data_IF_824027012703
#
_entry.id   IF_824027012703
#
_cell.length_a   1.000
_cell.length_b   1.000
_cell.length_c   1.000
_cell.angle_alpha   90.00
_cell.angle_beta   90.00
_cell.angle_gamma   90.00
#
_symmetry.space_group_name_H-M   'P 1'
#
loop_
_entity.id
_entity.type
_entity.pdbx_description
1 polymer ?
#
# COMPACT_ATOMS: atom_id res chain seq x y z
N UNK A 1 13.53 -15.01 -17.39
CA UNK A 1 11.85 -14.92 -16.41
C UNK A 1 11.42 -14.04 -16.60
N UNK A 2 10.32 -14.52 -17.37
CA UNK A 2 9.13 -13.02 -17.67
C UNK A 2 8.37 -13.03 -16.37
N UNK A 3 8.71 -11.24 -16.58
CA UNK A 3 8.24 -10.06 -15.26
C UNK A 3 6.66 -10.43 -15.32
N UNK A 4 6.06 -10.81 -14.15
CA UNK A 4 4.72 -10.79 -14.04
C UNK A 4 4.49 -9.41 -13.34
N UNK A 5 3.10 -8.64 -13.26
CA UNK A 5 2.77 -7.88 -12.25
C UNK A 5 2.45 -8.70 -10.85
N UNK A 6 2.16 -7.99 -9.62
CA UNK A 6 1.63 -8.42 -8.62
C UNK A 6 0.29 -8.63 -8.70
N UNK A 7 -0.70 -8.43 -9.32
CA UNK A 7 -1.70 -8.96 -10.00
C UNK A 7 -2.19 -10.34 -10.82
N UNK A 8 -1.10 -10.35 -11.71
CA UNK A 8 -1.19 -11.44 -12.36
C UNK A 8 -1.14 -12.87 -11.27
N UNK A 9 -0.04 -12.43 -10.58
CA UNK A 9 0.95 -13.34 -10.01
C UNK A 9 0.15 -13.53 -8.66
N UNK A 10 -0.67 -12.72 -8.37
CA UNK A 10 -2.10 -13.81 -7.08
C UNK A 10 -2.99 -14.29 -7.81
N UNK A 11 -3.29 -13.98 -9.21
CA UNK A 11 -4.59 -14.56 -9.83
C UNK A 11 -4.30 -16.08 -9.83
N UNK A 12 -2.61 -16.17 -10.24
CA UNK A 12 -2.30 -17.02 -10.61
C UNK A 12 -2.26 -17.75 -9.73
N UNK A 13 -1.84 -17.86 -8.00
CA UNK A 13 -1.76 -18.42 -6.81
C UNK A 13 -3.10 -18.77 -6.73
N UNK A 14 -4.00 -17.79 -6.37
CA UNK A 14 -5.81 -18.21 -6.20
C UNK A 14 -5.87 -19.78 -7.06
N UNK A 15 -5.59 -19.13 -8.43
CA UNK A 15 -6.76 -20.40 -9.49
C UNK A 15 -6.03 -21.56 -9.90
N UNK A 16 -4.42 -20.98 -9.59
CA UNK A 16 -4.11 -23.00 -10.15
C UNK A 16 -3.34 -23.60 -8.93
N UNK A 17 -2.84 -23.02 -7.85
CA UNK A 17 -2.71 -23.99 -6.86
C UNK A 17 -3.32 -24.16 -5.54
N UNK A 18 -4.49 -23.50 -5.71
CA UNK A 18 -6.04 -22.67 -4.62
C UNK A 18 -4.61 -22.33 -2.66
N UNK A 19 -3.93 -21.75 -2.98
CA UNK A 19 -2.65 -21.58 -2.09
C UNK A 19 -3.54 -20.31 -0.95
N UNK A 20 -4.19 -19.55 -2.00
CA UNK A 20 -4.96 -18.45 -1.42
C UNK A 20 -6.42 -18.08 -1.60
N UNK A 21 -7.13 -17.38 -0.31
CA UNK A 21 -8.61 -17.38 -0.52
C UNK A 21 -8.45 -15.99 -1.20
N UNK A 22 -9.88 -16.17 -2.00
CA UNK A 22 -9.95 -14.73 -2.88
C UNK A 22 -10.02 -13.57 -1.65
N UNK A 23 -10.78 -13.72 -0.25
CA UNK A 23 -10.13 -12.55 0.26
C UNK A 23 -8.56 -12.57 1.42
N UNK A 24 -7.76 -13.06 1.06
CA UNK A 24 -6.17 -13.12 1.18
C UNK A 24 -5.73 -12.34 -0.21
N UNK A 25 -6.56 -12.59 -1.43
CA UNK A 25 -6.27 -12.40 -2.80
C UNK A 25 -6.51 -10.80 -2.29
N UNK A 26 -7.86 -10.26 -2.30
CA UNK A 26 -8.15 -8.74 -2.53
C UNK A 26 -7.37 -7.91 -0.89
N UNK A 27 -7.52 -8.39 0.15
CA UNK A 27 -6.71 -7.73 0.74
C UNK A 27 -5.00 -7.31 0.65
N UNK A 28 -4.45 -8.42 -0.08
CA UNK A 28 -3.30 -8.13 -0.28
C UNK A 28 -3.15 -6.92 -1.62
N UNK A 29 -4.04 -6.71 -2.49
CA UNK A 29 -4.50 -5.96 -3.73
C UNK A 29 -4.43 -4.36 -3.48
N UNK A 30 -5.58 -4.74 -1.73
CA UNK A 30 -6.04 -3.11 -1.56
C UNK A 30 -4.78 -2.49 -0.78
N UNK A 31 -3.74 -3.70 0.11
CA UNK A 31 -2.42 -2.97 0.29
C UNK A 31 -1.79 -2.41 -0.59
N UNK A 32 -1.45 -2.90 -1.75
CA UNK A 32 -0.86 -2.90 -3.03
C UNK A 32 -1.23 -1.45 -3.70
N UNK A 33 -2.46 -1.53 -3.93
CA UNK A 33 -3.17 0.13 -4.07
C UNK A 33 -2.95 1.43 -3.08
N UNK A 34 -2.90 0.68 -1.58
CA UNK A 34 -2.06 1.83 -0.74
C UNK A 34 -0.75 2.57 -1.02
N UNK A 35 0.21 0.92 -1.13
CA UNK A 35 1.24 2.05 -1.04
C UNK A 35 1.88 2.56 -2.35
N UNK A 36 1.04 2.32 -3.26
CA UNK A 36 0.97 3.14 -4.59
C UNK A 36 0.54 4.53 -4.55
N UNK A 37 -0.38 5.07 -3.98
CA UNK A 37 -1.23 5.62 -3.21
C UNK A 37 -0.24 6.80 -2.46
N UNK A 38 0.29 6.16 -1.76
CA UNK A 38 1.52 6.84 -0.44
C UNK A 38 1.93 7.15 -1.30
N UNK A 39 3.27 6.37 -2.48
CA UNK A 39 4.22 6.45 -3.62
C UNK A 39 3.94 7.78 -4.47
N UNK A 40 3.03 7.85 -4.62
CA UNK A 40 2.18 9.01 -5.35
C UNK A 40 2.33 10.61 -4.42
N UNK A 41 1.83 10.38 -3.37
CA UNK A 41 1.71 11.15 -1.99
C UNK A 41 2.84 11.97 -1.91
N UNK A 42 4.26 10.83 -1.89
CA UNK A 42 5.53 11.05 -1.08
C UNK A 42 6.16 11.36 -3.00
N UNK A 43 6.00 11.23 -3.54
CA UNK A 43 6.33 11.78 -5.14
C UNK A 43 6.07 13.50 -5.66
N UNK A 44 4.66 13.37 -4.84
CA UNK A 44 4.45 15.30 -5.22
C UNK A 44 4.70 15.79 -4.37
N UNK A 45 5.12 15.25 -2.80
CA UNK A 45 5.74 15.98 -1.68
C UNK A 45 4.79 17.25 -1.35
N UNK A 46 5.56 18.82 -1.44
CA UNK A 46 4.89 19.76 -0.61
C UNK A 46 4.02 20.57 -1.93
N UNK A 47 4.12 19.78 -2.80
CA UNK A 47 2.97 20.07 -3.90
C UNK A 47 1.88 19.99 -3.71
N UNK A 48 1.28 18.51 -2.78
CA UNK A 48 0.13 17.93 -2.09
C UNK A 48 -0.13 18.60 -0.40
N UNK A 49 0.73 19.82 -0.02
CA UNK A 49 1.20 20.01 1.58
C UNK A 49 1.04 18.93 2.08
N UNK A 50 1.55 17.67 2.28
CA UNK A 50 1.03 16.14 3.03
C UNK A 50 2.93 16.02 3.95
N UNK A 51 3.49 16.71 3.16
CA UNK A 51 4.75 17.19 4.55
C UNK A 51 4.57 18.00 5.59
N UNK A 52 5.66 17.64 7.15
CA UNK A 52 4.78 18.18 7.91
C UNK A 52 4.10 17.80 9.03
N UNK A 53 4.46 18.21 10.19
CA UNK A 53 3.61 17.59 11.28
C UNK A 53 2.06 18.15 11.42
N UNK A 54 1.73 16.65 11.72
CA UNK A 54 0.11 16.72 12.03
C UNK A 54 -0.57 17.47 13.03
N UNK A 55 0.32 17.90 13.95
CA UNK A 55 0.04 18.71 15.16
C UNK A 55 -0.72 17.96 16.08
N UNK A 56 -0.61 16.76 15.74
CA UNK A 56 -1.06 15.73 16.81
C UNK A 56 0.04 14.44 17.46
N UNK A 57 -0.63 13.72 18.63
CA UNK A 57 0.74 12.70 19.28
C UNK A 57 0.05 11.13 19.00
N UNK A 58 0.93 10.17 18.50
CA UNK A 58 0.34 9.38 18.77
C UNK A 58 0.73 8.21 20.02
N UNK A 59 -0.19 7.45 20.53
CA UNK A 59 -0.52 6.38 21.54
C UNK A 59 1.08 6.48 22.23
N UNK A 60 2.12 6.33 21.53
CA UNK A 60 3.58 6.06 22.46
C UNK A 60 4.06 7.15 22.08
N UNK A 61 3.63 8.64 22.09
CA UNK A 61 4.25 10.06 22.55
C UNK A 61 4.91 10.94 21.18
N UNK A 62 4.41 10.05 19.91
CA UNK A 62 5.84 10.75 18.94
C UNK A 62 4.51 11.45 18.51
N UNK A 63 5.31 12.68 17.86
CA UNK A 63 4.34 13.80 16.92
C UNK A 63 4.47 12.92 16.00
N UNK A 64 3.25 13.22 15.43
CA UNK A 64 2.68 12.14 13.81
C UNK A 64 2.83 13.44 13.26
N UNK A 65 3.63 12.54 11.71
CA UNK A 65 3.53 13.48 10.41
C UNK A 65 2.14 13.60 9.72
N UNK A 66 2.07 14.68 8.87
CA UNK A 66 0.87 14.66 7.69
C UNK A 66 0.94 13.42 6.91
N UNK A 67 2.54 12.79 6.34
CA UNK A 67 3.09 12.10 5.75
C UNK A 67 4.60 11.64 6.05
#
# INVERSE_FOLDING_TARGET
>A
MRKSSLSRFLIEKQHNSQLISADLRLLIEVVARACKAISIAIGKGNLADVLGSANAENIQGEVQKKL
#
